data_IF_319232780723
#
_entry.id   IF_319232780723
#
_cell.length_a   1.000
_cell.length_b   1.000
_cell.length_c   1.000
_cell.angle_alpha   90.00
_cell.angle_beta   90.00
_cell.angle_gamma   90.00
#
_symmetry.space_group_name_H-M   'P 1'
#
loop_
_entity.id
_entity.type
_entity.pdbx_description
1 polymer ?
#
# COMPACT_ATOMS: atom_id res chain seq x y z
N UNK A 1 -38.95 45.71 -42.52
CA UNK A 1 -37.52 45.81 -42.70
C UNK A 1 -37.18 45.36 -41.68
N UNK A 2 -36.99 46.83 -40.03
CA UNK A 2 -36.65 46.76 -38.71
C UNK A 2 -37.28 45.46 -37.96
N UNK A 3 -38.14 45.32 -37.96
CA UNK A 3 -38.75 44.15 -37.23
C UNK A 3 -37.78 42.77 -37.29
N UNK A 4 -37.85 42.35 -38.91
CA UNK A 4 -36.96 41.47 -39.18
C UNK A 4 -35.64 40.96 -38.98
N UNK A 5 -35.36 42.15 -38.51
CA UNK A 5 -33.48 42.60 -38.47
C UNK A 5 -33.48 42.04 -37.02
N UNK A 6 -34.01 42.83 -36.23
CA UNK A 6 -33.97 42.32 -34.63
C UNK A 6 -34.16 40.43 -34.41
N UNK A 7 -35.41 40.15 -35.05
CA UNK A 7 -35.99 38.33 -35.10
C UNK A 7 -33.87 38.03 -35.27
N UNK A 8 -33.22 38.11 -36.21
CA UNK A 8 -31.96 37.73 -36.96
C UNK A 8 -30.92 37.78 -35.89
N UNK A 9 -30.87 39.14 -35.38
CA UNK A 9 -29.72 39.28 -34.33
C UNK A 9 -30.01 38.27 -33.21
N UNK A 10 -31.04 38.21 -32.32
CA UNK A 10 -31.66 37.08 -31.22
C UNK A 10 -30.56 35.99 -31.75
N UNK A 11 -30.80 35.19 -32.74
CA UNK A 11 -30.51 34.20 -33.45
C UNK A 11 -28.89 34.21 -33.16
N UNK A 12 -28.09 34.64 -33.95
CA UNK A 12 -26.63 35.04 -33.16
C UNK A 12 -25.60 34.67 -31.72
N UNK A 13 -26.84 35.23 -31.27
CA UNK A 13 -26.39 35.07 -29.66
C UNK A 13 -26.11 34.02 -28.93
N UNK A 14 -26.64 32.73 -29.60
CA UNK A 14 -26.20 31.32 -29.38
C UNK A 14 -25.35 30.94 -29.34
N UNK A 15 -24.24 31.53 -28.66
CA UNK A 15 -23.01 31.15 -28.45
C UNK A 15 -22.50 29.84 -27.83
N UNK A 16 -21.44 29.48 -27.86
CA UNK A 16 -21.37 28.02 -27.85
C UNK A 16 -21.30 27.58 -26.50
N UNK A 17 -22.22 27.88 -25.13
CA UNK A 17 -22.19 27.62 -24.00
C UNK A 17 -21.08 26.89 -23.76
N UNK A 18 -19.99 26.58 -23.47
CA UNK A 18 -18.71 25.58 -23.15
C UNK A 18 -19.34 25.14 -21.75
N UNK A 19 -20.03 24.36 -21.29
CA UNK A 19 -20.41 23.42 -20.33
C UNK A 19 -19.53 23.48 -19.38
N UNK A 20 -18.30 24.30 -18.62
CA UNK A 20 -17.37 23.95 -17.85
C UNK A 20 -18.07 24.17 -16.31
N UNK A 21 -17.71 23.43 -15.70
CA UNK A 21 -18.39 23.53 -13.79
C UNK A 21 -17.23 23.88 -12.81
N UNK A 22 -17.45 25.44 -12.87
CA UNK A 22 -16.87 26.15 -11.35
C UNK A 22 -17.37 26.06 -10.18
N UNK A 23 -16.38 25.58 -9.32
CA UNK A 23 -17.02 25.43 -7.77
C UNK A 23 -16.20 26.29 -7.41
N UNK A 24 -16.59 27.47 -6.88
CA UNK A 24 -16.05 28.52 -6.20
C UNK A 24 -15.00 29.08 -7.08
N UNK A 25 -15.30 29.10 -8.28
CA UNK A 25 -14.07 29.84 -9.76
C UNK A 25 -15.22 30.31 -10.63
N UNK A 26 -14.94 31.69 -10.92
CA UNK A 26 -15.55 31.50 -12.84
C UNK A 26 -14.98 31.55 -13.63
N UNK A 27 -13.59 31.31 -13.39
CA UNK A 27 -12.62 30.93 -14.64
C UNK A 27 -12.05 29.34 -14.54
N UNK A 28 -12.94 28.27 -14.76
CA UNK A 28 -12.91 26.98 -14.92
C UNK A 28 -11.59 26.29 -15.20
N UNK A 29 -10.90 25.51 -15.38
CA UNK A 29 -9.50 25.61 -16.38
C UNK A 29 -9.76 23.90 -16.79
N UNK A 30 -10.62 23.13 -15.72
CA UNK A 30 -11.23 21.68 -16.50
C UNK A 30 -12.60 21.52 -16.61
N UNK A 31 -12.70 20.93 -16.79
CA UNK A 31 -14.42 20.28 -17.10
C UNK A 31 -15.29 20.56 -15.60
N UNK A 32 -14.60 20.58 -14.93
CA UNK A 32 -15.21 20.11 -13.20
C UNK A 32 -13.92 20.79 -12.39
N UNK A 33 -13.45 22.22 -12.38
CA UNK A 33 -12.87 22.70 -11.54
C UNK A 33 -13.83 23.66 -10.08
N UNK A 34 -13.06 22.69 -8.97
CA UNK A 34 -13.08 22.75 -7.37
C UNK A 34 -12.47 23.58 -6.89
N UNK A 35 -12.41 25.01 -6.43
CA UNK A 35 -11.14 25.81 -5.67
C UNK A 35 -11.83 25.74 -3.81
N UNK A 36 -10.74 25.61 -3.19
CA UNK A 36 -11.23 26.17 -1.94
C UNK A 36 -11.60 27.88 -1.82
N UNK A 37 -12.78 27.77 -0.65
CA UNK A 37 -13.63 28.73 -0.69
C UNK A 37 -12.60 29.82 0.47
N UNK A 38 -11.56 28.73 1.57
CA UNK A 38 -10.55 29.42 2.52
C UNK A 38 -8.98 28.40 2.11
N UNK A 39 -8.13 28.93 2.36
CA UNK A 39 -7.09 28.40 3.26
C UNK A 39 -6.88 28.00 4.57
N UNK A 40 -6.94 29.05 5.52
CA UNK A 40 -7.46 28.48 6.54
C UNK A 40 -7.80 27.39 7.37
N UNK A 41 -8.22 27.45 8.60
CA UNK A 41 -9.12 26.43 9.73
C UNK A 41 -10.66 26.90 9.60
N UNK A 42 -11.33 27.51 8.90
CA UNK A 42 -12.42 28.17 9.08
C UNK A 42 -13.51 27.03 8.23
N UNK A 43 -12.82 26.45 7.41
CA UNK A 43 -13.44 25.99 6.32
C UNK A 43 -12.97 24.26 5.70
N UNK A 44 -14.23 23.41 5.47
CA UNK A 44 -13.59 21.68 4.91
C UNK A 44 -13.62 22.25 3.70
N UNK A 45 -12.55 22.10 3.09
CA UNK A 45 -12.20 22.14 1.82
C UNK A 45 -11.94 20.40 1.15
N UNK A 46 -12.45 20.15 -0.18
CA UNK A 46 -12.77 18.84 -0.92
C UNK A 46 -13.97 18.70 -1.56
N UNK A 47 -14.06 16.94 -1.93
CA UNK A 47 -15.16 16.91 -2.72
C UNK A 47 -15.20 15.43 -2.00
N UNK A 48 -16.46 15.20 -2.00
CA UNK A 48 -16.69 13.77 -1.36
C UNK A 48 -17.49 13.40 -2.80
N UNK A 49 -17.35 12.03 -3.07
CA UNK A 49 -17.66 10.69 -4.12
C UNK A 49 -19.15 10.44 -3.35
N UNK A 50 -20.21 9.56 -4.35
CA UNK A 50 -21.24 9.34 -3.60
C UNK A 50 -21.21 8.54 -2.39
N UNK A 51 -21.45 7.99 -1.08
CA UNK A 51 -21.39 7.71 -0.02
C UNK A 51 -22.03 6.29 0.01
N UNK A 52 -21.94 4.65 -0.60
CA UNK A 52 -22.15 3.53 -0.67
C UNK A 52 -22.27 2.59 0.75
N UNK A 53 -22.77 1.79 0.95
CA UNK A 53 -22.79 0.65 1.59
C UNK A 53 -22.30 -0.31 0.41
N UNK A 54 -21.55 -1.46 1.26
CA UNK A 54 -20.91 -2.96 0.11
C UNK A 54 -22.51 -3.12 -0.40
N UNK A 55 -23.84 -3.55 0.53
CA UNK A 55 -25.18 -3.85 -0.09
C UNK A 55 -25.82 -3.43 -1.17
N UNK A 56 -25.71 -1.75 -1.00
CA UNK A 56 -25.93 -0.79 -1.98
C UNK A 56 -25.24 -0.95 -2.91
N UNK A 57 -24.30 -0.63 -2.89
CA UNK A 57 -23.30 -0.97 -4.57
C UNK A 57 -23.61 -2.58 -4.97
N UNK A 58 -23.79 -3.45 -4.31
CA UNK A 58 -24.01 -4.88 -4.78
C UNK A 58 -25.32 -4.73 -5.36
N UNK A 59 -27.08 -4.00 -4.72
CA UNK A 59 -27.77 -3.76 -5.60
C UNK A 59 -28.06 -3.20 -6.53
N UNK A 60 -26.56 -2.21 -7.01
CA UNK A 60 -26.60 -1.49 -8.22
C UNK A 60 -25.86 -2.31 -9.07
N UNK A 61 -25.06 -3.19 -8.79
CA UNK A 61 -24.82 -4.24 -10.21
C UNK A 61 -24.99 -4.17 -11.25
N UNK A 62 -26.04 -4.09 -11.59
CA UNK A 62 -26.79 -4.75 -12.84
C UNK A 62 -26.57 -2.67 -13.58
N UNK A 63 -26.11 -1.82 -13.34
CA UNK A 63 -26.33 -0.42 -13.37
C UNK A 63 -24.83 -0.32 -13.87
N UNK A 64 -23.94 -0.76 -13.55
CA UNK A 64 -22.33 -0.84 -13.56
C UNK A 64 -21.99 -1.57 -14.88
N UNK A 65 -22.08 -0.90 -16.29
CA UNK A 65 -21.31 -1.10 -17.33
C UNK A 65 -20.10 -0.84 -17.64
N UNK A 66 -19.91 -0.80 -19.21
CA UNK A 66 -18.79 -0.43 -19.93
C UNK A 66 -18.73 1.01 -19.57
N UNK A 67 -19.83 1.82 -20.22
CA UNK A 67 -20.29 3.33 -20.08
C UNK A 67 -19.85 3.77 -18.71
N UNK A 68 -19.71 3.44 -17.45
CA UNK A 68 -19.49 3.68 -16.16
C UNK A 68 -18.43 3.39 -15.62
N UNK A 69 -17.48 2.99 -16.58
CA UNK A 69 -15.88 3.19 -16.28
C UNK A 69 -14.88 4.22 -16.12
N UNK A 70 -14.47 4.22 -14.84
CA UNK A 70 -14.15 5.35 -13.87
C UNK A 70 -14.75 6.44 -13.17
N UNK A 71 -16.33 5.69 -12.91
CA UNK A 71 -17.04 5.84 -11.92
C UNK A 71 -16.39 5.94 -10.46
N UNK A 72 -16.35 6.72 -9.73
CA UNK A 72 -15.91 6.42 -7.96
C UNK A 72 -16.89 6.70 -7.15
N UNK A 73 -16.55 5.98 -5.89
CA UNK A 73 -17.75 5.97 -4.64
C UNK A 73 -16.67 5.94 -3.69
N UNK A 74 -17.34 6.08 -2.59
CA UNK A 74 -16.80 6.04 -1.27
C UNK A 74 -17.71 4.49 -0.88
N UNK A 75 -17.29 3.93 -0.20
CA UNK A 75 -18.01 2.23 0.52
C UNK A 75 -17.61 2.76 2.04
N UNK A 76 -19.00 2.96 2.76
CA UNK A 76 -18.64 3.42 3.99
C UNK A 76 -18.92 2.62 4.90
N UNK A 77 -19.15 1.02 4.28
CA UNK A 77 -19.32 -0.16 5.07
C UNK A 77 -19.61 -1.21 4.16
N UNK A 78 -18.71 -2.81 4.58
CA UNK A 78 -18.71 -3.61 4.11
C UNK A 78 -19.37 -5.04 4.36
N UNK A 79 -20.53 -4.55 4.80
CA UNK A 79 -21.11 -5.82 5.54
C UNK A 79 -21.99 -6.10 4.58
N UNK A 80 -21.71 -7.37 4.45
CA UNK A 80 -22.93 -8.43 2.95
C UNK A 80 -21.76 -9.01 2.61
N UNK A 81 -22.87 -9.72 1.37
CA UNK A 81 -22.38 -10.88 0.36
C UNK A 81 -21.61 -9.95 -0.41
N UNK A 82 -20.34 -9.88 -1.32
CA UNK A 82 -19.76 -9.48 -2.39
C UNK A 82 -20.10 -9.78 -3.69
N UNK A 83 -20.29 -9.40 -4.76
CA UNK A 83 -20.49 -10.12 -6.48
C UNK A 83 -19.49 -10.41 -7.03
N UNK A 84 -19.45 -11.18 -7.80
CA UNK A 84 -18.01 -10.50 -9.03
C UNK A 84 -17.48 -9.34 -9.68
N UNK A 85 -18.48 -8.52 -9.20
CA UNK A 85 -18.04 -6.69 -9.41
C UNK A 85 -17.32 -6.19 -8.19
N UNK A 86 -17.84 -6.72 -7.16
CA UNK A 86 -17.23 -6.38 -5.65
C UNK A 86 -16.33 -6.69 -5.02
N UNK A 87 -16.00 -8.06 -5.58
CA UNK A 87 -15.00 -9.27 -5.24
C UNK A 87 -13.50 -8.49 -4.30
N UNK A 88 -13.28 -6.76 -4.73
CA UNK A 88 -12.32 -6.23 -3.92
C UNK A 88 -12.83 -4.85 -3.56
N UNK A 89 -13.67 -5.07 -2.82
CA UNK A 89 -14.59 -4.39 -2.02
C UNK A 89 -14.48 -4.87 -0.72
N UNK A 90 -13.24 -5.35 0.34
CA UNK A 90 -12.45 -5.84 1.23
C UNK A 90 -12.49 -4.51 2.68
N UNK A 91 -12.23 -2.97 2.33
CA UNK A 91 -12.35 -2.58 3.44
C UNK A 91 -13.04 -1.46 2.98
N UNK A 92 -13.32 -0.74 4.13
CA UNK A 92 -14.39 1.06 3.97
C UNK A 92 -13.14 2.20 3.23
N UNK A 93 -13.71 2.36 2.22
CA UNK A 93 -12.77 3.38 1.53
C UNK A 93 -12.99 3.83 -0.08
N UNK A 94 -11.71 4.57 -0.27
CA UNK A 94 -12.61 4.81 -2.14
C UNK A 94 -12.36 3.85 -3.25
N UNK A 95 -13.30 3.82 -4.31
CA UNK A 95 -13.27 2.72 -4.98
C UNK A 95 -13.64 3.19 -6.47
N UNK A 96 -13.16 2.48 -7.38
CA UNK A 96 -13.32 3.28 -9.23
C UNK A 96 -13.59 2.08 -9.94
N UNK A 97 -14.68 2.02 -10.42
CA UNK A 97 -14.93 0.79 -11.54
C UNK A 97 -14.05 1.23 -12.83
N UNK A 98 -13.07 -0.18 -12.86
CA UNK A 98 -12.39 -0.51 -14.02
C UNK A 98 -13.35 -0.97 -15.40
N UNK A 99 -14.73 -0.81 -15.24
CA UNK A 99 -15.55 -1.31 -16.42
C UNK A 99 -15.98 -2.65 -16.48
N UNK A 100 -15.60 -3.55 -15.26
CA UNK A 100 -15.98 -4.85 -14.86
C UNK A 100 -15.63 -5.20 -13.30
N UNK A 101 -15.04 -4.90 -12.85
CA UNK A 101 -14.91 -4.42 -11.07
C UNK A 101 -14.84 -3.37 -10.39
N UNK A 102 -15.05 -3.53 -9.00
CA UNK A 102 -14.52 -2.33 -8.23
C UNK A 102 -13.12 -2.23 -7.95
N UNK A 103 -12.10 -1.59 -7.72
CA UNK A 103 -10.89 -1.19 -7.91
C UNK A 103 -10.88 -0.67 -6.45
N UNK A 104 -9.85 -0.81 -5.65
CA UNK A 104 -9.30 0.35 -4.50
C UNK A 104 -8.97 1.10 -5.08
N UNK A 105 -9.20 2.81 -4.46
CA UNK A 105 -8.20 3.94 -4.71
C UNK A 105 -7.21 3.69 -3.62
N UNK A 106 -6.17 3.76 -3.57
CA UNK A 106 -5.38 3.51 -2.56
C UNK A 106 -4.59 2.63 -2.63
N UNK A 107 -3.48 2.48 -1.57
CA UNK A 107 -2.05 1.81 -1.53
C UNK A 107 -2.85 0.32 -1.65
N UNK A 108 -2.29 -0.49 -2.24
CA UNK A 108 -2.59 -1.77 -2.94
C UNK A 108 -2.08 -2.76 -1.82
N UNK A 109 -3.67 -2.98 -0.90
CA UNK A 109 -3.48 -3.83 0.06
C UNK A 109 -2.74 -5.34 -0.53
N UNK A 110 -2.68 -5.98 -1.25
CA UNK A 110 -1.78 -6.86 -2.09
C UNK A 110 -0.67 -7.35 -1.28
N UNK A 111 -0.66 -8.52 -0.66
CA UNK A 111 0.24 -9.34 0.20
C UNK A 111 1.67 -8.22 0.15
N UNK A 112 2.07 -7.40 0.89
CA UNK A 112 3.40 -6.62 0.86
C UNK A 112 3.76 -7.49 1.41
N UNK A 113 4.60 -8.42 1.23
CA UNK A 113 5.53 -9.42 2.02
C UNK A 113 7.04 -9.42 0.84
N UNK A 114 8.49 -9.34 1.58
CA UNK A 114 9.02 -9.83 0.98
C UNK A 114 10.49 -10.54 1.80
N UNK A 115 10.78 -11.39 1.17
CA UNK A 115 12.10 -12.71 1.91
C UNK A 115 13.42 -11.48 2.46
N UNK A 116 13.66 -11.34 3.13
CA UNK A 116 14.65 -10.75 4.18
C UNK A 116 15.81 -11.23 3.53
N UNK A 117 16.99 -10.26 3.09
CA UNK A 117 18.28 -10.32 2.41
C UNK A 117 19.02 -11.49 3.46
N UNK A 118 19.74 -11.91 2.95
CA UNK A 118 20.70 -12.95 3.00
C UNK A 118 21.60 -12.82 4.30
N UNK A 119 21.46 -13.07 5.53
CA UNK A 119 22.65 -12.81 6.87
C UNK A 119 23.21 -13.95 6.94
N UNK A 120 23.78 -13.64 7.85
CA UNK A 120 25.12 -15.00 8.47
C UNK A 120 24.04 -15.36 9.83
N UNK A 121 23.50 -16.29 9.67
CA UNK A 121 22.72 -17.21 11.51
C UNK A 121 24.83 -17.53 11.94
N UNK A 122 25.17 -17.39 12.81
CA UNK A 122 26.10 -17.45 13.43
C UNK A 122 25.93 -19.13 14.13
N UNK A 123 27.09 -20.18 13.58
CA UNK A 123 26.69 -21.24 14.85
C UNK A 123 28.00 -21.58 15.42
N UNK A 124 28.79 -20.67 15.49
CA UNK A 124 30.14 -20.38 16.44
C UNK A 124 29.86 -20.21 18.00
N UNK A 125 29.93 -20.52 19.45
CA UNK A 125 29.42 -20.14 20.33
C UNK A 125 30.70 -18.73 20.85
N UNK A 126 31.84 -18.56 20.18
CA UNK A 126 32.75 -17.62 20.17
C UNK A 126 31.87 -16.13 19.65
N UNK A 127 31.11 -16.48 18.28
CA UNK A 127 30.21 -15.36 18.09
C UNK A 127 29.63 -14.29 18.70
N UNK A 128 29.73 -12.96 19.11
CA UNK A 128 29.00 -11.78 19.50
C UNK A 128 27.72 -11.63 19.70
N UNK A 129 26.99 -12.39 18.88
CA UNK A 129 25.50 -13.15 19.09
C UNK A 129 25.24 -13.73 19.69
N UNK A 130 26.25 -14.63 20.72
CA UNK A 130 25.87 -15.80 21.82
C UNK A 130 26.05 -14.95 23.09
N UNK A 131 25.19 -15.74 23.46
CA UNK A 131 25.09 -15.51 25.78
C UNK A 131 25.47 -16.96 26.03
N UNK A 132 27.11 -16.75 26.46
CA UNK A 132 26.97 -18.02 26.87
C UNK A 132 26.18 -18.18 28.68
N UNK A 133 25.13 -17.34 29.29
CA UNK A 133 24.35 -17.65 30.41
C UNK A 133 23.04 -18.05 30.23
N UNK A 134 22.63 -17.73 28.79
CA UNK A 134 21.38 -18.27 28.13
C UNK A 134 21.41 -19.13 27.19
N UNK A 135 22.74 -19.64 26.90
CA UNK A 135 23.42 -20.39 25.91
C UNK A 135 22.70 -20.18 24.33
N UNK A 136 22.22 -18.54 24.51
CA UNK A 136 21.19 -18.99 22.96
C UNK A 136 22.00 -17.41 22.19
N UNK A 137 21.78 -17.72 20.59
CA UNK A 137 22.20 -16.62 20.22
C UNK A 137 20.83 -15.78 19.55
N UNK A 138 20.89 -14.52 19.44
CA UNK A 138 20.48 -13.39 19.54
C UNK A 138 20.98 -12.00 18.16
N UNK A 139 20.01 -12.27 17.25
CA UNK A 139 20.23 -11.61 15.77
C UNK A 139 18.80 -10.59 15.90
N UNK A 140 19.47 -9.17 15.68
CA UNK A 140 18.83 -8.15 15.25
C UNK A 140 18.26 -8.21 13.65
N UNK A 141 16.93 -8.79 13.29
CA UNK A 141 16.75 -9.00 12.17
C UNK A 141 16.43 -7.66 11.31
N UNK A 142 15.49 -6.80 12.15
CA UNK A 142 15.06 -5.22 11.36
C UNK A 142 16.85 -4.62 11.27
N UNK A 143 17.74 -4.82 12.84
CA UNK A 143 18.80 -4.04 11.97
C UNK A 143 19.80 -4.45 11.00
N UNK A 144 19.87 -5.64 10.52
CA UNK A 144 20.53 -6.31 9.26
C UNK A 144 19.96 -6.34 7.73
N UNK A 145 18.38 -5.95 7.96
CA UNK A 145 17.57 -5.50 7.11
C UNK A 145 18.04 -4.12 6.86
N UNK A 146 18.14 -3.04 7.52
CA UNK A 146 17.77 -1.72 7.66
C UNK A 146 19.25 -1.24 6.80
N UNK A 147 20.26 -2.12 7.56
CA UNK A 147 22.01 -1.76 7.31
C UNK A 147 22.32 -2.19 5.78
N UNK A 148 21.64 -3.43 5.72
CA UNK A 148 21.77 -4.03 3.90
C UNK A 148 21.02 -2.85 3.34
N UNK A 149 19.96 -2.35 2.96
CA UNK A 149 18.95 -1.75 2.53
C UNK A 149 19.19 0.20 2.45
N UNK A 150 19.95 0.47 3.87
CA UNK A 150 20.80 1.62 3.90
C UNK A 150 22.00 1.24 2.94
N UNK A 151 22.46 0.42 2.85
CA UNK A 151 23.95 0.45 2.16
C UNK A 151 25.25 1.27 3.33
N UNK A 152 24.44 0.72 4.67
CA UNK A 152 25.69 0.85 5.68
C UNK A 152 26.87 0.90 5.19
N UNK A 153 27.12 -0.52 4.99
CA UNK A 153 28.76 -1.19 4.84
C UNK A 153 29.26 -0.93 3.31
N UNK A 154 29.50 0.07 2.75
CA UNK A 154 30.32 1.22 1.93
C UNK A 154 31.35 -0.30 1.22
N UNK A 155 32.12 -0.96 2.03
CA UNK A 155 32.98 -1.93 2.06
C UNK A 155 32.18 -3.16 0.70
N UNK A 156 30.92 -3.57 0.94
CA UNK A 156 30.45 -4.70 0.69
C UNK A 156 29.24 -4.33 -0.18
N UNK A 157 28.75 -2.72 -0.35
CA UNK A 157 27.73 -2.75 -0.59
C UNK A 157 27.98 -1.74 -2.09
N UNK A 158 26.84 -1.85 -3.02
CA UNK A 158 27.58 -1.29 -4.65
C UNK A 158 25.74 -0.85 -5.12
N UNK A 159 25.38 0.20 -5.65
CA UNK A 159 24.57 0.80 -6.33
C UNK A 159 24.73 1.44 -7.59
N UNK A 160 23.95 1.08 -8.61
CA UNK A 160 24.11 1.64 -9.97
C UNK A 160 24.46 3.06 -10.25
N UNK A 161 24.98 3.82 -10.77
CA UNK A 161 25.33 5.00 -11.26
C UNK A 161 23.99 5.83 -10.94
N UNK A 162 23.55 7.14 -10.52
CA UNK A 162 21.93 7.48 -10.28
C UNK A 162 21.04 6.77 -9.88
N UNK A 163 20.97 5.87 -9.17
CA UNK A 163 20.38 4.86 -8.24
C UNK A 163 20.25 5.56 -7.02
N UNK A 164 18.48 6.01 -6.57
CA UNK A 164 18.21 6.29 -5.38
C UNK A 164 18.61 5.18 -4.30
N UNK A 165 17.89 6.17 -2.66
CA UNK A 165 17.87 5.06 -2.08
C UNK A 165 16.85 3.77 -1.97
N UNK A 166 16.90 2.96 -1.71
CA UNK A 166 16.17 1.90 -1.04
C UNK A 166 15.18 2.20 -0.20
N UNK A 167 13.56 1.88 -0.27
CA UNK A 167 12.73 2.16 0.88
C UNK A 167 13.08 1.19 1.72
N UNK A 168 13.34 1.82 3.31
CA UNK A 168 13.14 1.23 4.13
C UNK A 168 11.99 1.05 5.22
N UNK A 169 11.30 -0.31 5.21
CA UNK A 169 10.03 0.06 6.25
C UNK A 169 10.33 0.24 7.55
N UNK A 170 9.70 0.99 8.27
CA UNK A 170 10.00 1.16 10.01
C UNK A 170 9.29 -0.20 10.47
N UNK A 171 10.12 -0.24 11.88
CA UNK A 171 10.22 -1.84 12.28
C UNK A 171 8.82 -1.93 13.09
N UNK A 172 8.49 -1.11 12.91
CA UNK A 172 6.60 -0.84 13.36
C UNK A 172 5.58 -1.70 12.77
N UNK A 173 5.73 -1.19 11.56
CA UNK A 173 5.39 -1.89 9.93
C UNK A 173 5.57 -2.32 9.49
N UNK A 174 6.41 -3.76 10.37
CA UNK A 174 6.71 -4.83 9.79
C UNK A 174 6.21 -5.91 10.68
N UNK A 175 5.84 -6.82 9.89
CA UNK A 175 5.48 -8.80 11.16
C UNK A 175 6.87 -9.41 10.52
N UNK A 176 7.34 -9.96 11.21
CA UNK A 176 8.24 -11.10 11.23
C UNK A 176 7.58 -12.51 11.25
N UNK A 177 8.51 -13.69 10.09
CA UNK A 177 8.02 -14.58 9.85
C UNK A 177 9.57 -15.53 9.57
N UNK A 178 9.01 -16.90 10.35
CA UNK A 178 10.47 -17.67 10.27
C UNK A 178 9.76 -18.95 9.57
N UNK A 179 9.49 -19.12 8.30
CA UNK A 179 8.77 -19.91 7.39
C UNK A 179 9.44 -21.00 7.10
N UNK A 180 10.70 -21.35 7.45
CA UNK A 180 11.76 -22.69 7.22
C UNK A 180 12.81 -22.40 8.41
N UNK A 181 13.13 -23.63 8.91
CA UNK A 181 14.36 -23.37 9.86
C UNK A 181 14.65 -25.35 9.61
N UNK A 182 15.71 -25.34 9.68
CA UNK A 182 16.90 -26.63 9.97
C UNK A 182 16.84 -27.15 11.26
N UNK A 183 15.72 -27.49 11.76
CA UNK A 183 15.29 -27.65 13.30
C UNK A 183 16.81 -29.24 13.85
N UNK A 184 17.63 -29.33 13.19
CA UNK A 184 18.54 -30.10 13.77
C UNK A 184 19.90 -29.38 14.06
N UNK A 185 19.74 -28.17 13.98
CA UNK A 185 20.80 -27.26 14.11
C UNK A 185 19.88 -25.99 14.96
N UNK A 186 19.00 -25.58 14.37
CA UNK A 186 18.25 -24.45 14.76
C UNK A 186 17.64 -24.73 15.95
N UNK A 187 17.47 -24.82 17.60
CA UNK A 187 16.93 -24.93 18.05
C UNK A 187 16.04 -24.34 19.14
N UNK A 188 15.17 -24.22 19.58
CA UNK A 188 14.02 -23.14 20.40
C UNK A 188 14.48 -21.71 19.54
N UNK A 189 13.92 -21.85 18.06
CA UNK A 189 13.64 -20.60 17.10
C UNK A 189 12.40 -19.72 17.90
N UNK A 190 12.07 -18.54 18.08
CA UNK A 190 11.57 -17.43 18.61
C UNK A 190 12.26 -16.24 17.92
N UNK A 191 10.86 -15.85 17.17
CA UNK A 191 11.25 -13.85 16.98
C UNK A 191 10.36 -13.07 17.45
N UNK A 192 10.75 -11.63 17.91
CA UNK A 192 9.94 -10.97 18.40
C UNK A 192 9.38 -10.32 17.44
N UNK A 193 8.10 -9.42 17.78
CA UNK A 193 7.15 -8.35 17.52
C UNK A 193 8.22 -6.89 16.96
N UNK A 194 9.35 -6.95 17.52
CA UNK A 194 10.49 -6.04 16.97
C UNK A 194 11.49 -6.69 16.24
N UNK A 195 11.30 -7.68 15.51
CA UNK A 195 12.67 -8.04 14.86
C UNK A 195 13.60 -9.05 15.75
N UNK A 196 13.48 -9.41 16.74
CA UNK A 196 14.51 -9.93 17.28
C UNK A 196 14.75 -11.42 17.13
N UNK A 197 15.36 -12.00 16.49
CA UNK A 197 15.64 -13.74 16.61
C UNK A 197 16.31 -14.32 17.56
N UNK A 198 15.88 -15.28 18.32
CA UNK A 198 16.37 -16.30 19.36
C UNK A 198 17.02 -17.65 18.54
N UNK A 199 17.83 -18.15 18.80
CA UNK A 199 18.01 -19.52 18.67
C UNK A 199 19.04 -20.37 19.54
N UNK A 200 18.85 -21.13 19.76
CA UNK A 200 20.07 -22.37 20.50
C UNK A 200 20.89 -23.59 19.60
N UNK A 201 22.02 -23.81 19.39
CA UNK A 201 22.40 -25.12 19.07
C UNK A 201 22.29 -26.32 20.21
N UNK A 202 22.47 -27.55 19.25
CA UNK A 202 22.65 -28.92 19.81
C UNK A 202 23.88 -28.98 20.70
N UNK A 203 23.93 -30.14 21.20
CA UNK A 203 25.65 -30.16 21.95
C UNK A 203 26.52 -30.71 20.83
N UNK A 204 26.19 -31.18 19.78
CA UNK A 204 27.12 -32.02 18.87
C UNK A 204 26.10 -31.33 17.49
N UNK A 205 26.72 -30.44 16.94
CA UNK A 205 26.50 -29.86 15.60
C UNK A 205 27.21 -30.54 14.54
N UNK A 206 26.05 -30.69 13.37
CA UNK A 206 26.42 -31.21 11.91
C UNK A 206 25.66 -29.92 11.00
N UNK A 207 26.66 -29.50 10.61
CA UNK A 207 26.52 -28.57 9.65
C UNK A 207 25.93 -29.22 8.16
N UNK A 208 24.78 -28.71 7.45
CA UNK A 208 24.99 -29.18 5.94
C UNK A 208 24.38 -28.05 5.22
N UNK A 209 24.35 -28.64 3.46
CA UNK A 209 24.02 -27.75 2.67
C UNK A 209 22.74 -26.84 2.64
N UNK A 210 21.53 -28.29 3.78
CA UNK A 210 19.91 -27.62 4.40
C UNK A 210 20.15 -26.84 5.58
N UNK A 211 21.41 -26.65 5.89
CA UNK A 211 22.17 -25.30 6.96
C UNK A 211 21.15 -24.16 6.53
N UNK A 212 20.25 -23.70 7.10
CA UNK A 212 19.35 -22.48 6.47
C UNK A 212 18.11 -22.16 7.17
N UNK A 213 17.83 -20.77 7.08
CA UNK A 213 16.70 -20.40 7.62
C UNK A 213 15.55 -19.13 6.49
N UNK A 214 14.50 -19.55 6.12
CA UNK A 214 14.03 -18.89 5.44
C UNK A 214 13.03 -17.85 6.34
N UNK A 215 13.58 -16.22 6.28
CA UNK A 215 13.18 -15.50 6.79
C UNK A 215 12.35 -13.99 5.91
N UNK A 216 10.97 -14.03 6.10
CA UNK A 216 9.98 -12.99 5.44
C UNK A 216 9.45 -11.89 6.52
N UNK A 217 9.55 -11.06 5.72
CA UNK A 217 8.93 -9.44 6.32
C UNK A 217 7.15 -9.41 5.41
N UNK A 218 6.42 -9.10 6.45
CA UNK A 218 5.33 -8.76 5.71
C UNK A 218 5.15 -7.21 6.14
N UNK A 219 4.61 -6.39 5.57
CA UNK A 219 3.97 -4.81 5.79
C UNK A 219 2.65 -5.33 6.08
N UNK A 220 2.74 -4.54 7.35
CA UNK A 220 1.45 -4.24 7.94
C UNK A 220 0.03 -3.22 7.57
#
# INVERSE_FOLDING_TARGET
MKRTFLFMLGIYSIGFLQAQVGVNTTDPKVSLDVQAIATDATTAEGLTAPRLTLSQLVSKDAKYLADQTGTIVYVTNITGTTTTKTRKVTTVGYYYFDGSIWQPIGPDENLRFFYMPSIILPTDTSDPAYNAGTQTFTIDLYKAYSDQFGLVNSGTSYKSPGATALPITASNALEYFITYYDNSVFQSVAVSNAGVLTYKLPAELTLSEKTFMNIVFKVK
#
